data_IF_674780691525
#
_entry.id   IF_674780691525
#
_cell.length_a   1.000
_cell.length_b   1.000
_cell.length_c   1.000
_cell.angle_alpha   90.00
_cell.angle_beta   90.00
_cell.angle_gamma   90.00
#
_symmetry.space_group_name_H-M   'P 1'
#
loop_
_entity.id
_entity.type
_entity.pdbx_description
1 polymer ?
#
# COMPACT_ATOMS: atom_id res chain seq x y z
N UNK A 1 13.89 -16.79 -11.79
CA UNK A 1 12.65 -17.22 -10.73
C UNK A 1 11.70 -17.68 -11.85
N UNK A 2 10.51 -18.47 -11.54
CA UNK A 2 10.15 -18.87 -12.76
C UNK A 2 8.43 -18.32 -12.96
N UNK A 3 7.71 -18.35 -13.96
CA UNK A 3 6.08 -17.33 -14.17
C UNK A 3 5.55 -18.64 -14.61
N UNK A 4 4.53 -19.21 -14.34
CA UNK A 4 3.44 -19.75 -14.88
C UNK A 4 1.74 -19.68 -14.96
N UNK A 5 1.55 -19.60 -16.38
CA UNK A 5 0.06 -19.16 -15.67
C UNK A 5 -0.95 -19.83 -16.65
N UNK A 6 -2.10 -20.09 -16.47
CA UNK A 6 -3.32 -20.65 -16.99
C UNK A 6 -4.72 -19.99 -17.51
N UNK A 7 -4.83 -19.83 -18.53
CA UNK A 7 -6.28 -19.12 -18.77
C UNK A 7 -7.22 -20.25 -19.11
N UNK A 8 -8.39 -20.03 -19.19
CA UNK A 8 -9.64 -20.57 -19.79
C UNK A 8 -10.61 -19.37 -20.18
N UNK A 9 -11.06 -19.12 -21.66
CA UNK A 9 -12.20 -18.50 -21.71
C UNK A 9 -13.55 -19.74 -21.51
N UNK A 10 -14.23 -18.87 -20.78
CA UNK A 10 -15.97 -19.81 -20.05
C UNK A 10 -16.71 -19.28 -21.50
N UNK A 11 -16.59 -18.40 -22.00
CA UNK A 11 -17.29 -17.38 -22.88
C UNK A 11 -16.49 -16.94 -23.78
N UNK A 12 -16.75 -16.41 -24.67
CA UNK A 12 -16.32 -15.11 -25.72
C UNK A 12 -16.46 -13.89 -24.68
N UNK A 13 -17.18 -13.99 -23.68
CA UNK A 13 -17.83 -12.52 -23.14
C UNK A 13 -16.37 -13.02 -21.21
N UNK A 14 -15.59 -14.22 -20.97
CA UNK A 14 -15.48 -14.48 -19.96
C UNK A 14 -14.66 -15.17 -20.10
N UNK A 15 -13.38 -14.91 -19.13
CA UNK A 15 -12.03 -16.02 -18.92
C UNK A 15 -11.58 -15.45 -17.80
N UNK A 16 -11.40 -16.46 -17.05
CA UNK A 16 -10.89 -17.24 -16.13
C UNK A 16 -9.57 -17.28 -15.86
N UNK A 17 -8.43 -16.80 -15.17
CA UNK A 17 -6.65 -17.55 -15.04
C UNK A 17 -6.89 -17.63 -13.81
N UNK A 18 -5.31 -18.51 -13.89
CA UNK A 18 -3.93 -18.64 -11.94
C UNK A 18 -2.76 -17.90 -12.66
N UNK A 19 -2.27 -17.54 -11.96
CA UNK A 19 -0.68 -17.08 -12.03
C UNK A 19 -0.53 -17.76 -10.89
N UNK A 20 0.99 -18.66 -11.37
CA UNK A 20 2.31 -18.56 -10.22
C UNK A 20 3.41 -17.67 -10.19
N UNK A 21 3.67 -16.91 -9.98
CA UNK A 21 5.07 -15.99 -10.28
C UNK A 21 5.78 -16.35 -8.79
N UNK A 22 7.10 -15.90 -9.15
CA UNK A 22 8.65 -15.96 -8.14
C UNK A 22 9.35 -14.47 -8.21
N UNK A 23 9.54 -13.79 -7.57
CA UNK A 23 9.92 -12.79 -8.18
C UNK A 23 11.53 -12.56 -6.29
N UNK A 24 12.36 -11.79 -6.34
CA UNK A 24 13.61 -11.74 -5.67
C UNK A 24 13.60 -10.41 -5.28
N UNK A 25 14.60 -9.82 -4.07
CA UNK A 25 14.92 -8.52 -4.32
C UNK A 25 16.57 -8.89 -3.95
N UNK A 26 17.39 -8.47 -4.53
CA UNK A 26 19.04 -8.42 -4.71
C UNK A 26 19.19 -8.50 -2.91
N UNK A 27 20.36 -9.10 -1.91
CA UNK A 27 20.95 -8.60 -0.83
C UNK A 27 21.49 -7.33 -1.39
N UNK A 28 22.35 -7.30 -0.24
CA UNK A 28 22.91 -6.08 -0.20
C UNK A 28 24.06 -6.15 1.13
N UNK A 29 24.54 -4.70 1.34
CA UNK A 29 25.39 -4.33 2.68
C UNK A 29 25.09 -3.10 3.23
N UNK A 30 25.07 -3.35 4.41
CA UNK A 30 25.25 -2.21 5.30
C UNK A 30 26.55 -1.50 5.44
N UNK A 31 26.72 -0.39 6.04
CA UNK A 31 27.57 0.11 6.32
C UNK A 31 28.58 -0.67 7.40
N UNK A 32 29.30 -0.68 7.00
CA UNK A 32 30.37 -1.93 8.36
C UNK A 32 30.64 -0.96 9.37
N UNK A 33 30.92 -1.31 9.91
CA UNK A 33 31.34 -1.10 12.27
C UNK A 33 32.84 -1.68 12.21
N UNK A 34 33.60 -1.18 13.37
CA UNK A 34 34.38 -1.47 14.18
C UNK A 34 34.43 -2.61 14.88
N UNK A 35 34.76 -3.86 15.14
CA UNK A 35 34.92 -4.57 16.18
C UNK A 35 35.11 -4.58 17.37
N UNK A 36 34.82 -3.16 17.79
CA UNK A 36 35.02 -2.80 19.33
C UNK A 36 33.76 -3.35 20.11
N UNK A 37 34.13 -4.03 20.98
CA UNK A 37 32.67 -4.71 21.63
C UNK A 37 32.27 -5.86 20.97
N UNK A 38 33.02 -6.25 20.18
CA UNK A 38 32.43 -8.20 19.09
C UNK A 38 31.51 -7.69 18.08
N UNK A 39 31.36 -6.34 17.69
CA UNK A 39 30.71 -5.58 16.27
C UNK A 39 29.37 -5.99 16.35
N UNK A 40 28.56 -6.05 15.64
CA UNK A 40 27.83 -5.50 15.15
C UNK A 40 26.56 -7.33 15.42
N UNK A 41 25.37 -7.00 16.08
CA UNK A 41 25.10 -8.59 16.14
C UNK A 41 24.06 -8.67 15.24
N UNK A 42 23.71 -8.18 14.00
CA UNK A 42 23.44 -8.19 12.77
C UNK A 42 24.36 -8.39 11.34
N UNK A 43 24.18 -9.07 10.24
CA UNK A 43 25.31 -9.40 9.48
C UNK A 43 25.14 -7.98 9.03
N UNK A 44 26.49 -7.88 8.32
CA UNK A 44 26.65 -6.70 7.55
C UNK A 44 26.32 -6.65 6.12
N UNK A 45 26.65 -7.82 6.02
CA UNK A 45 25.59 -8.46 4.17
C UNK A 45 24.75 -8.91 4.80
N UNK A 46 23.56 -8.35 3.81
CA UNK A 46 22.02 -9.46 4.03
C UNK A 46 21.53 -9.50 2.52
N UNK A 47 21.11 -11.28 2.38
CA UNK A 47 20.77 -11.88 1.53
C UNK A 47 19.61 -11.15 0.68
N UNK A 48 19.64 -12.01 -0.67
CA UNK A 48 18.39 -11.81 -0.79
C UNK A 48 17.09 -12.07 -0.13
N UNK A 49 15.69 -11.39 -0.39
CA UNK A 49 14.41 -12.46 -0.24
C UNK A 49 13.81 -12.43 -1.38
N UNK A 50 12.67 -13.56 -1.02
CA UNK A 50 11.89 -13.95 -2.54
C UNK A 50 10.66 -13.63 -2.41
N UNK A 51 9.78 -13.22 -3.10
CA UNK A 51 8.29 -13.44 -2.92
C UNK A 51 7.97 -14.34 -4.14
N UNK A 52 6.38 -15.20 -3.27
CA UNK A 52 6.01 -16.29 -3.87
C UNK A 52 4.72 -15.43 -4.05
N UNK A 53 3.62 -15.39 -5.25
CA UNK A 53 2.50 -14.88 -5.73
C UNK A 53 2.15 -15.86 -6.44
N UNK A 54 0.48 -16.24 -5.70
CA UNK A 54 -0.41 -16.50 -6.49
C UNK A 54 -2.03 -15.91 -6.62
N UNK A 55 -2.09 -15.73 -7.62
CA UNK A 55 -3.42 -14.98 -8.57
C UNK A 55 -4.16 -16.08 -9.21
N UNK A 56 -5.92 -15.66 -8.80
CA UNK A 56 -6.69 -16.05 -9.54
C UNK A 56 -7.40 -15.14 -9.12
N UNK A 57 -7.56 -15.18 -10.99
CA UNK A 57 -9.09 -13.83 -11.30
C UNK A 57 -9.71 -14.31 -12.68
N UNK A 58 -10.44 -13.34 -12.73
CA UNK A 58 -11.83 -13.35 -13.65
C UNK A 58 -11.98 -11.72 -14.63
N UNK A 59 -11.56 -11.74 -15.87
CA UNK A 59 -11.67 -11.47 -16.62
C UNK A 59 -13.13 -11.05 -17.34
N UNK A 60 -13.99 -10.00 -17.57
CA UNK A 60 -15.20 -10.19 -18.42
C UNK A 60 -15.79 -8.73 -18.69
N UNK A 61 -16.38 -8.93 -20.24
CA UNK A 61 -16.56 -8.41 -20.89
C UNK A 61 -18.23 -8.46 -21.14
N UNK A 62 -18.98 -7.87 -20.93
CA UNK A 62 -20.26 -8.02 -21.50
C UNK A 62 -21.27 -6.72 -22.24
N UNK A 63 -22.05 -7.10 -22.70
CA UNK A 63 -23.05 -5.84 -23.49
C UNK A 63 -22.11 -5.30 -24.48
N UNK A 64 -21.91 -6.04 -25.49
CA UNK A 64 -20.62 -5.31 -26.41
C UNK A 64 -19.38 -4.44 -26.10
N UNK A 65 -19.15 -4.96 -24.89
CA UNK A 65 -17.82 -4.23 -24.63
C UNK A 65 -18.27 -2.74 -23.46
N UNK A 66 -19.69 -2.69 -22.80
CA UNK A 66 -20.50 -1.66 -22.85
C UNK A 66 -20.08 -1.97 -21.09
N UNK A 67 -20.20 -3.03 -20.52
CA UNK A 67 -20.12 -3.71 -19.04
C UNK A 67 -18.72 -4.70 -19.07
N UNK A 68 -17.86 -4.04 -18.29
CA UNK A 68 -16.42 -4.70 -18.17
C UNK A 68 -16.55 -4.99 -16.93
N UNK A 69 -16.09 -5.91 -15.76
CA UNK A 69 -15.91 -6.29 -14.72
C UNK A 69 -14.76 -7.07 -14.43
N UNK A 70 -13.66 -7.28 -13.54
CA UNK A 70 -12.97 -8.20 -13.54
C UNK A 70 -12.65 -7.95 -11.79
N UNK A 71 -12.22 -9.22 -11.57
CA UNK A 71 -12.16 -9.29 -9.94
C UNK A 71 -10.32 -10.49 -9.76
N UNK A 72 -9.73 -10.02 -8.98
CA UNK A 72 -8.72 -10.73 -8.38
C UNK A 72 -8.67 -11.17 -7.19
N UNK A 73 -8.08 -12.81 -7.07
CA UNK A 73 -7.83 -12.62 -5.70
C UNK A 73 -5.96 -13.05 -5.74
N UNK A 74 -5.15 -13.10 -4.87
CA UNK A 74 -4.12 -12.97 -4.83
C UNK A 74 -3.52 -13.16 -3.26
N UNK A 75 -2.87 -14.15 -3.23
CA UNK A 75 -1.85 -14.74 -1.66
C UNK A 75 -0.07 -14.18 -2.43
N UNK A 76 0.47 -13.38 -1.81
CA UNK A 76 1.93 -13.46 -1.94
C UNK A 76 2.49 -13.49 -0.51
N UNK A 77 4.02 -14.65 -0.13
CA UNK A 77 4.33 -14.72 0.04
C UNK A 77 5.42 -14.28 0.21
N UNK A 78 6.23 -13.44 1.22
CA UNK A 78 8.08 -12.74 1.27
C UNK A 78 8.66 -14.26 1.97
N UNK A 79 9.56 -14.59 1.63
CA UNK A 79 10.78 -15.77 2.71
C UNK A 79 11.58 -14.71 2.56
N UNK A 80 12.13 -14.63 3.85
CA UNK A 80 13.30 -14.36 4.07
C UNK A 80 13.14 -12.43 3.59
N UNK A 81 12.06 -12.11 4.28
CA UNK A 81 12.06 -10.38 3.84
C UNK A 81 13.09 -9.68 4.48
N UNK A 82 13.64 -8.33 3.75
CA UNK A 82 14.91 -7.74 4.21
C UNK A 82 13.71 -6.41 4.57
N UNK A 83 14.15 -6.20 5.84
CA UNK A 83 13.23 -5.23 6.55
C UNK A 83 14.58 -4.08 7.01
N UNK A 84 14.17 -2.94 7.38
CA UNK A 84 15.42 -1.95 8.11
C UNK A 84 14.97 -2.16 9.60
N UNK A 85 15.86 -2.69 10.60
CA UNK A 85 15.69 -2.70 11.97
C UNK A 85 16.75 -2.06 12.75
N UNK A 86 16.72 -1.28 14.02
CA UNK A 86 18.06 -1.02 15.06
C UNK A 86 18.71 -2.38 14.82
N UNK A 87 20.09 -1.80 14.90
CA UNK A 87 20.76 -3.13 15.30
C UNK A 87 20.96 -3.20 17.02
N UNK A 88 20.71 -4.50 17.38
CA UNK A 88 20.48 -4.71 19.30
C UNK A 88 21.66 -4.45 19.52
N UNK A 89 22.83 -4.39 18.95
CA UNK A 89 24.37 -4.35 19.68
C UNK A 89 24.63 -2.59 19.98
N UNK A 90 23.26 -2.06 20.03
CA UNK A 90 23.21 -0.65 20.80
C UNK A 90 22.57 -0.73 22.39
N UNK A 91 22.03 -1.65 22.53
CA UNK A 91 22.06 -2.17 23.93
C UNK A 91 23.58 -2.48 24.59
N UNK A 92 24.62 -3.34 23.66
CA UNK A 92 26.14 -3.36 24.59
C UNK A 92 26.74 -1.52 24.57
N UNK A 93 26.66 -1.07 23.83
CA UNK A 93 27.23 0.05 23.92
C UNK A 93 27.83 0.27 22.76
N UNK A 94 27.49 -0.38 21.13
CA UNK A 94 27.80 0.08 20.55
C UNK A 94 26.90 0.92 19.99
N UNK A 95 27.49 2.30 19.17
CA UNK A 95 26.79 3.11 18.48
C UNK A 95 25.57 3.08 17.98
N UNK A 96 24.39 3.56 17.80
CA UNK A 96 22.90 3.33 17.54
C UNK A 96 23.36 3.33 15.83
N UNK A 97 22.46 2.10 15.35
CA UNK A 97 22.68 2.16 13.31
C UNK A 97 21.32 1.62 13.31
N UNK A 98 20.56 2.33 12.40
CA UNK A 98 19.64 0.90 11.55
C UNK A 98 20.51 0.53 10.25
N UNK A 99 19.96 -0.68 10.15
CA UNK A 99 20.10 -1.41 9.23
C UNK A 99 19.65 -2.66 8.65
N UNK A 100 19.59 -3.07 7.19
CA UNK A 100 18.65 -3.94 6.59
C UNK A 100 19.12 -5.33 7.33
N UNK A 101 18.14 -6.13 7.34
CA UNK A 101 18.30 -7.52 7.57
C UNK A 101 16.93 -8.34 7.54
N UNK A 102 17.57 -9.40 6.80
CA UNK A 102 16.50 -10.54 6.65
C UNK A 102 16.07 -11.10 8.03
N UNK A 103 14.70 -10.96 8.44
CA UNK A 103 14.30 -10.59 9.80
C UNK A 103 12.85 -11.46 9.71
N UNK A 104 12.28 -12.19 8.76
CA UNK A 104 11.13 -12.72 9.12
C UNK A 104 11.04 -13.22 7.94
N UNK A 105 9.34 -13.85 7.39
CA UNK A 105 8.62 -13.76 6.25
C UNK A 105 7.25 -13.18 6.53
N UNK A 106 7.21 -12.49 5.39
CA UNK A 106 5.69 -11.84 5.22
C UNK A 106 4.55 -12.28 3.98
N UNK A 107 3.33 -12.04 4.86
CA UNK A 107 2.26 -12.44 3.79
C UNK A 107 1.44 -11.96 4.07
N UNK A 108 0.81 -11.12 2.44
CA UNK A 108 -0.24 -10.31 2.38
C UNK A 108 -1.13 -11.12 1.31
N UNK A 109 -2.39 -11.18 1.66
CA UNK A 109 -3.35 -11.70 1.02
C UNK A 109 -4.64 -10.49 0.86
N UNK A 110 -5.10 -10.83 -0.50
CA UNK A 110 -6.32 -9.57 -0.39
C UNK A 110 -6.80 -10.05 -2.00
N UNK A 111 -8.12 -9.19 -2.41
CA UNK A 111 -8.70 -9.42 -3.74
C UNK A 111 -8.60 -7.67 -4.17
N UNK A 112 -8.81 -7.79 -5.73
CA UNK A 112 -9.44 -6.39 -6.20
C UNK A 112 -10.52 -6.53 -7.06
N UNK A 113 -11.46 -5.35 -7.19
CA UNK A 113 -12.50 -5.50 -8.07
C UNK A 113 -12.44 -4.12 -9.07
N UNK A 114 -12.40 -4.56 -10.37
CA UNK A 114 -12.42 -3.51 -11.31
C UNK A 114 -13.83 -3.36 -12.13
N UNK A 115 -14.30 -2.50 -12.23
CA UNK A 115 -15.91 -2.48 -12.67
C UNK A 115 -15.66 -1.14 -13.77
N UNK A 116 -16.88 -1.04 -15.36
CA UNK A 116 -16.24 0.06 -15.61
C UNK A 116 -17.82 -0.13 -16.50
N UNK A 117 -18.42 0.49 -16.98
CA UNK A 117 -19.91 0.83 -16.59
C UNK A 117 -20.59 1.72 -18.20
N UNK A 118 -20.49 1.88 -19.54
CA UNK A 118 -21.02 2.68 -19.66
C UNK A 118 -22.73 1.92 -20.20
N UNK A 119 -23.47 3.22 -19.40
CA UNK A 119 -24.89 3.12 -19.90
C UNK A 119 -25.97 4.46 -20.29
N UNK A 120 -26.37 4.01 -21.40
CA UNK A 120 -27.29 4.78 -22.33
C UNK A 120 -25.67 5.14 -23.42
N UNK A 121 -25.95 6.48 -23.74
CA UNK A 121 -25.01 6.98 -25.09
C UNK A 121 -24.44 7.98 -23.83
N UNK A 122 -24.71 8.45 -22.88
CA UNK A 122 -23.56 9.78 -21.98
C UNK A 122 -23.34 9.26 -20.99
N UNK A 123 -23.72 7.92 -20.05
CA UNK A 123 -22.94 8.01 -19.02
C UNK A 123 -21.89 6.74 -18.93
N UNK A 124 -20.97 7.24 -18.18
CA UNK A 124 -19.68 6.40 -17.70
C UNK A 124 -20.07 6.12 -16.29
N UNK A 125 -19.34 5.16 -16.16
CA UNK A 125 -19.59 4.81 -14.47
C UNK A 125 -18.30 3.79 -14.15
N UNK A 126 -17.03 4.38 -13.24
CA UNK A 126 -16.03 3.17 -12.94
C UNK A 126 -16.01 3.09 -11.51
N UNK A 127 -15.56 2.45 -11.10
CA UNK A 127 -15.64 1.46 -9.95
C UNK A 127 -14.27 0.65 -9.39
N UNK A 128 -13.18 1.02 -8.73
CA UNK A 128 -12.56 0.05 -8.57
C UNK A 128 -12.14 -0.27 -6.93
N UNK A 129 -11.96 -0.79 -6.24
CA UNK A 129 -12.12 -1.48 -4.71
C UNK A 129 -10.82 -2.84 -4.99
N UNK A 130 -10.13 -2.23 -3.80
CA UNK A 130 -8.80 -3.09 -3.08
C UNK A 130 -9.40 -3.50 -1.52
N UNK A 131 -9.42 -4.58 -1.09
CA UNK A 131 -9.62 -5.09 0.22
C UNK A 131 -8.42 -6.39 0.86
N UNK A 132 -7.60 -5.79 1.38
CA UNK A 132 -6.86 -6.93 2.05
C UNK A 132 -7.30 -7.59 3.41
N UNK A 133 -7.40 -8.85 3.29
CA UNK A 133 -7.70 -9.95 4.24
C UNK A 133 -6.53 -9.55 5.36
N UNK A 134 -5.26 -9.82 4.68
CA UNK A 134 -3.91 -10.04 5.86
C UNK A 134 -3.30 -9.30 5.46
N UNK A 135 -2.21 -8.61 5.71
CA UNK A 135 -1.04 -8.61 5.90
C UNK A 135 0.10 -7.88 6.98
N UNK A 136 0.61 -9.12 7.10
CA UNK A 136 1.26 -9.68 8.41
C UNK A 136 2.85 -10.19 8.49
N UNK A 137 3.76 -9.42 8.98
CA UNK A 137 5.27 -10.33 9.01
C UNK A 137 4.94 -10.70 10.41
N UNK A 138 6.00 -11.98 10.43
CA UNK A 138 6.49 -13.11 11.10
C UNK A 138 7.55 -13.22 11.50
N UNK A 139 8.27 -12.32 12.38
CA UNK A 139 9.82 -11.87 12.88
C UNK A 139 10.06 -12.20 14.19
N UNK A 140 11.23 -13.10 14.25
CA UNK A 140 11.78 -13.59 15.63
C UNK A 140 11.91 -12.32 16.77
N UNK A 141 11.25 -12.57 17.88
CA UNK A 141 11.24 -11.18 19.26
C UNK A 141 12.42 -11.30 19.72
N UNK A 142 13.75 -12.08 19.24
CA UNK A 142 14.97 -12.27 19.70
C UNK A 142 15.63 -12.20 18.78
N UNK A 143 16.78 -12.14 18.78
CA UNK A 143 18.28 -12.68 17.92
C UNK A 143 19.30 -13.38 18.74
N UNK A 144 19.93 -13.92 18.26
CA UNK A 144 20.77 -14.50 18.69
C UNK A 144 22.09 -13.69 19.13
N UNK A 145 22.59 -13.90 20.87
CA UNK A 145 23.49 -12.91 20.94
C UNK A 145 24.29 -13.79 21.51
N UNK A 146 25.50 -14.07 21.79
CA UNK A 146 26.42 -15.13 22.87
C UNK A 146 27.00 -13.90 23.59
N UNK A 147 27.15 -12.87 23.71
CA UNK A 147 27.95 -12.01 24.44
C UNK A 147 27.07 -11.45 25.73
N UNK A 148 25.41 -11.33 25.19
CA UNK A 148 24.61 -10.97 26.48
C UNK A 148 24.25 -12.54 27.82
N UNK A 149 23.68 -12.18 28.69
CA UNK A 149 23.67 -13.43 29.57
C UNK A 149 21.85 -14.14 29.14
N UNK A 150 21.95 -15.37 28.66
CA UNK A 150 20.98 -16.04 28.08
C UNK A 150 21.56 -16.27 26.99
N UNK A 151 22.16 -15.52 25.94
CA UNK A 151 22.69 -16.09 24.39
C UNK A 151 21.37 -15.22 23.28
N UNK A 152 20.62 -14.49 23.97
CA UNK A 152 19.37 -13.72 23.03
C UNK A 152 19.43 -12.07 23.84
N UNK A 153 18.94 -11.34 22.90
CA UNK A 153 18.80 -9.85 22.72
C UNK A 153 17.29 -9.86 21.58
N UNK A 154 16.56 -8.94 22.47
CA UNK A 154 15.08 -8.78 21.94
C UNK A 154 15.66 -7.80 20.63
N UNK A 155 14.97 -8.37 19.57
CA UNK A 155 14.91 -7.88 17.90
C UNK A 155 14.58 -6.37 18.07
N UNK A 156 13.34 -6.22 18.83
CA UNK A 156 12.46 -5.10 18.97
C UNK A 156 11.17 -5.24 18.05
N UNK A 157 11.09 -6.55 17.78
CA UNK A 157 9.73 -6.68 17.11
C UNK A 157 9.27 -7.68 17.40
N UNK A 158 7.54 -7.74 17.35
CA UNK A 158 6.47 -8.78 17.73
C UNK A 158 6.89 -10.11 16.82
N UNK A 159 6.32 -11.33 17.25
CA UNK A 159 6.82 -12.45 16.83
C UNK A 159 5.86 -12.46 15.49
N UNK A 160 4.42 -11.96 14.98
CA UNK A 160 3.60 -11.38 14.28
C UNK A 160 2.96 -10.11 14.40
N UNK A 161 2.97 -8.88 13.36
CA UNK A 161 2.89 -7.70 13.25
C UNK A 161 2.46 -7.49 12.38
N UNK A 162 1.42 -6.37 12.03
CA UNK A 162 1.06 -5.97 10.81
C UNK A 162 1.56 -5.07 10.01
N UNK A 163 1.95 -5.30 9.01
CA UNK A 163 2.14 -4.56 7.67
C UNK A 163 2.21 -2.74 7.73
N UNK A 164 2.74 -2.05 7.73
CA UNK A 164 2.20 -0.64 7.62
C UNK A 164 2.10 -0.06 6.06
N UNK A 165 0.92 0.93 6.45
CA UNK A 165 0.54 1.22 4.99
C UNK A 165 -0.40 0.35 3.93
N UNK A 166 -0.62 -0.55 4.71
CA UNK A 166 -1.41 -1.44 4.14
C UNK A 166 -3.16 -1.20 4.72
N UNK A 167 -4.08 -0.33 4.06
CA UNK A 167 -5.42 -0.20 4.81
C UNK A 167 -6.21 -1.49 4.33
N UNK A 168 -7.03 -1.90 5.10
CA UNK A 168 -7.88 -2.63 4.99
C UNK A 168 -8.70 -2.63 3.85
N UNK A 169 -9.43 -1.89 3.62
CA UNK A 169 -9.77 -1.82 2.16
C UNK A 169 -9.92 0.06 1.80
N UNK A 170 -9.54 -0.13 0.28
CA UNK A 170 -9.81 1.44 -0.37
C UNK A 170 -10.63 1.11 -1.53
N UNK A 171 -11.09 2.23 -1.96
CA UNK A 171 -12.09 2.54 -3.09
C UNK A 171 -12.00 3.47 -4.14
N UNK A 172 -12.28 3.64 -5.09
CA UNK A 172 -12.95 4.95 -5.69
C UNK A 172 -13.67 4.56 -6.84
N UNK A 173 -14.66 5.34 -7.37
CA UNK A 173 -15.49 5.55 -7.69
C UNK A 173 -16.17 6.90 -8.52
N UNK A 174 -16.37 6.69 -9.96
CA UNK A 174 -16.66 7.88 -11.05
C UNK A 174 -18.32 7.50 -11.51
N UNK A 175 -18.66 8.71 -11.74
CA UNK A 175 -19.93 9.30 -12.66
C UNK A 175 -19.28 10.39 -13.23
N UNK A 176 -19.48 10.14 -14.73
CA UNK A 176 -18.86 10.77 -15.70
C UNK A 176 -20.53 10.91 -16.62
N UNK A 177 -21.03 12.34 -16.70
CA UNK A 177 -22.17 12.44 -17.57
C UNK A 177 -21.75 13.16 -18.70
N UNK A 178 -21.50 13.15 -20.32
CA UNK A 178 -21.36 13.48 -21.56
C UNK A 178 -22.61 14.33 -22.22
N UNK A 179 -22.23 14.94 -23.18
CA UNK A 179 -23.31 15.53 -23.95
C UNK A 179 -24.63 16.10 -23.42
N UNK A 180 -24.60 16.79 -22.49
CA UNK A 180 -25.85 17.91 -22.30
C UNK A 180 -25.58 18.82 -23.12
N UNK A 181 -25.97 19.00 -23.70
CA UNK A 181 -26.09 20.52 -24.41
C UNK A 181 -26.90 22.14 -23.28
N UNK A 182 -26.18 22.63 -23.24
CA UNK A 182 -26.01 23.79 -22.73
C UNK A 182 -25.73 24.82 -23.30
N UNK A 183 -26.64 26.12 -23.46
CA UNK A 183 -25.93 27.35 -23.97
C UNK A 183 -25.18 26.89 -25.88
N UNK A 184 -25.44 26.18 -26.26
CA UNK A 184 -25.38 25.78 -28.02
C UNK A 184 -24.15 25.24 -27.93
N UNK A 185 -23.72 24.76 -26.52
CA UNK A 185 -22.10 24.08 -26.54
C UNK A 185 -22.69 22.37 -25.92
N UNK A 186 -21.62 21.86 -25.60
CA UNK A 186 -21.78 20.47 -24.92
C UNK A 186 -20.89 20.40 -23.71
N UNK A 187 -21.72 20.23 -22.73
CA UNK A 187 -21.07 19.58 -21.83
C UNK A 187 -20.64 18.87 -20.90
N UNK A 188 -20.34 18.38 -19.79
CA UNK A 188 -19.90 16.96 -19.09
C UNK A 188 -19.88 17.70 -17.61
N UNK A 189 -20.46 16.78 -16.74
CA UNK A 189 -20.44 16.71 -15.16
C UNK A 189 -19.74 15.38 -15.27
N UNK A 190 -18.83 15.44 -14.04
CA UNK A 190 -18.12 14.31 -13.35
C UNK A 190 -17.99 14.35 -12.15
N UNK A 191 -18.56 13.37 -11.12
CA UNK A 191 -18.39 13.45 -9.84
C UNK A 191 -17.34 11.99 -9.61
N UNK A 192 -16.58 12.21 -8.73
CA UNK A 192 -15.25 11.14 -7.87
C UNK A 192 -15.70 11.62 -6.79
N UNK A 193 -15.20 10.14 -6.25
CA UNK A 193 -15.10 9.70 -4.67
C UNK A 193 -13.89 8.77 -4.69
N UNK A 194 -13.16 8.87 -3.56
CA UNK A 194 -12.58 7.93 -2.75
C UNK A 194 -12.59 7.77 -1.67
N UNK A 195 -12.41 6.32 -1.26
CA UNK A 195 -12.14 6.41 -0.08
C UNK A 195 -10.53 5.60 0.53
N UNK A 196 -9.78 5.54 1.79
CA UNK A 196 -8.83 5.10 2.13
C UNK A 196 -9.28 4.35 3.52
N UNK A 197 -8.88 3.46 3.84
CA UNK A 197 -9.45 2.74 5.21
C UNK A 197 -8.01 3.21 6.23
N UNK A 198 -8.33 2.82 7.25
CA UNK A 198 -7.10 3.11 8.34
C UNK A 198 -6.19 1.89 7.81
N UNK A 199 -4.93 3.05 8.38
CA UNK A 199 -3.20 1.87 8.28
C UNK A 199 -2.56 2.73 9.33
N UNK A 200 -1.49 1.55 9.13
CA UNK A 200 -0.22 1.94 10.35
C UNK A 200 0.68 3.04 9.74
N UNK A 201 1.30 3.79 9.98
CA UNK A 201 2.31 4.41 9.73
C UNK A 201 3.56 3.69 9.29
N UNK A 202 3.98 2.47 10.32
CA UNK A 202 5.34 2.19 10.85
C UNK A 202 5.17 0.81 10.99
N UNK A 203 6.51 0.09 11.39
CA UNK A 203 6.43 -1.46 11.14
C UNK A 203 6.29 -1.63 12.73
N UNK A 204 7.41 -1.19 13.60
CA UNK A 204 7.68 -1.44 14.78
C UNK A 204 7.22 0.05 15.29
N UNK A 205 7.35 -0.49 16.76
CA UNK A 205 6.55 0.38 18.09
C UNK A 205 7.94 0.75 19.10
N UNK A 206 8.19 1.77 19.09
CA UNK A 206 8.95 2.63 19.87
C UNK A 206 8.92 3.54 20.97
N UNK A 207 9.38 4.04 21.75
CA UNK A 207 8.96 5.13 22.98
C UNK A 207 9.38 6.28 22.31
N UNK A 208 10.93 6.51 21.21
CA UNK A 208 10.93 7.64 20.26
C UNK A 208 10.36 7.73 19.13
N UNK A 209 9.75 6.41 18.08
CA UNK A 209 8.60 6.55 17.41
C UNK A 209 8.35 5.54 17.33
N UNK A 210 6.35 5.93 18.34
CA UNK A 210 5.62 5.05 18.28
C UNK A 210 4.54 4.68 16.99
N UNK A 211 4.47 3.56 16.83
CA UNK A 211 3.40 3.27 16.23
C UNK A 211 2.04 3.74 15.77
N UNK A 212 1.27 4.65 14.67
CA UNK A 212 0.60 5.19 14.87
C UNK A 212 -0.74 4.55 14.09
N UNK A 213 -1.79 4.79 14.07
CA UNK A 213 -3.03 4.59 13.18
C UNK A 213 -2.91 5.80 13.01
N UNK A 214 -3.23 5.93 11.37
CA UNK A 214 -3.06 7.06 10.37
C UNK A 214 -4.18 7.71 9.94
N UNK A 215 -5.95 6.82 10.86
CA UNK A 215 -7.31 6.80 10.46
C UNK A 215 -7.57 6.42 8.74
N UNK A 216 -8.74 6.75 8.73
CA UNK A 216 -9.34 6.82 7.83
C UNK A 216 -9.26 8.03 6.52
N UNK A 217 -9.87 8.17 5.67
CA UNK A 217 -10.77 9.24 5.07
C UNK A 217 -11.18 9.43 3.37
N UNK A 218 -12.02 10.21 3.23
CA UNK A 218 -13.03 10.17 2.00
C UNK A 218 -12.77 11.38 1.36
N UNK A 219 -12.56 11.93 -0.09
CA UNK A 219 -12.31 12.75 -1.01
C UNK A 219 -13.39 12.56 -1.86
N UNK A 220 -14.29 13.70 -2.10
CA UNK A 220 -15.56 14.05 -3.23
C UNK A 220 -15.16 15.10 -3.95
N UNK A 221 -15.43 14.81 -5.34
CA UNK A 221 -15.00 15.87 -6.26
C UNK A 221 -16.05 16.09 -6.78
N UNK A 222 -16.09 17.10 -8.18
CA UNK A 222 -17.24 17.52 -8.51
C UNK A 222 -16.51 18.46 -9.76
N UNK A 223 -16.17 17.66 -11.24
CA UNK A 223 -16.02 18.79 -12.29
C UNK A 223 -17.18 18.85 -13.42
N UNK A 224 -17.60 20.28 -13.78
CA UNK A 224 -18.70 20.74 -14.60
C UNK A 224 -17.55 21.15 -16.28
N UNK A 225 -17.37 20.78 -17.11
CA UNK A 225 -16.98 21.12 -18.08
C UNK A 225 -17.85 21.71 -19.15
N UNK A 226 -17.72 22.54 -20.20
CA UNK A 226 -18.83 22.97 -21.45
C UNK A 226 -17.30 23.36 -22.30
N UNK A 227 -17.65 22.67 -23.47
CA UNK A 227 -17.12 22.92 -24.81
C UNK A 227 -18.08 23.79 -25.74
N UNK A 228 -17.53 24.78 -26.18
CA UNK A 228 -18.36 25.80 -27.37
C UNK A 228 -16.94 26.16 -28.12
N UNK A 229 -17.73 26.40 -28.94
CA UNK A 229 -17.01 27.13 -30.38
C UNK A 229 -15.84 28.10 -30.07
N UNK A 230 -14.98 27.38 -30.18
CA UNK A 230 -13.36 27.88 -29.79
C UNK A 230 -13.25 28.48 -28.55
N UNK A 231 -13.64 27.68 -27.25
CA UNK A 231 -13.48 27.64 -26.55
C UNK A 231 -13.76 26.64 -25.28
N UNK A 232 -13.20 26.14 -24.10
CA UNK A 232 -13.28 25.40 -22.93
C UNK A 232 -13.40 26.03 -21.53
N UNK A 233 -14.54 25.57 -20.90
CA UNK A 233 -14.23 26.49 -19.18
C UNK A 233 -14.81 25.10 -18.49
N UNK A 234 -13.81 25.00 -17.17
CA UNK A 234 -14.69 24.11 -16.49
C UNK A 234 -14.03 24.48 -15.15
N UNK A 235 -15.13 24.07 -14.04
CA UNK A 235 -14.83 24.25 -12.67
C UNK A 235 -14.65 22.82 -11.89
N UNK A 236 -14.15 23.33 -11.15
CA UNK A 236 -13.82 22.15 -10.11
C UNK A 236 -14.19 22.69 -8.86
N UNK A 237 -14.62 21.47 -8.36
CA UNK A 237 -15.54 21.58 -7.04
C UNK A 237 -14.23 20.49 -6.28
N UNK A 238 -13.21 20.66 -5.25
CA UNK A 238 -12.45 19.60 -4.69
C UNK A 238 -13.14 19.78 -3.18
N UNK A 239 -12.32 18.66 -2.85
CA UNK A 239 -13.10 17.98 -1.18
C UNK A 239 -14.32 18.74 -0.94
N UNK A 240 -15.08 18.11 -1.44
CA UNK A 240 -17.00 19.09 -0.95
C UNK A 240 -17.51 18.73 0.42
N UNK A 241 -16.40 17.44 0.99
CA UNK A 241 -16.70 17.38 2.34
C UNK A 241 -16.35 17.72 3.47
N UNK A 242 -15.62 18.96 2.56
CA UNK A 242 -13.87 19.33 3.45
C UNK A 242 -13.28 18.24 4.56
N UNK A 243 -13.25 17.29 3.76
CA UNK A 243 -12.69 16.01 4.89
C UNK A 243 -10.86 16.64 5.19
N UNK A 244 -10.56 16.22 6.56
CA UNK A 244 -8.77 16.37 6.87
C UNK A 244 -8.64 14.99 6.71
N UNK A 245 -8.32 14.65 5.73
CA UNK A 245 -7.30 13.10 5.80
C UNK A 245 -5.54 12.59 5.60
N UNK A 246 -5.50 12.03 6.31
CA UNK A 246 -4.04 12.13 6.63
C UNK A 246 -3.08 10.71 6.03
N UNK A 247 -2.17 11.23 4.86
CA UNK A 247 -2.18 10.26 4.29
C UNK A 247 -0.69 9.70 4.55
N UNK A 248 -0.06 10.37 5.47
CA UNK A 248 1.48 9.64 6.05
C UNK A 248 1.42 10.33 7.66
N UNK A 249 2.13 9.16 8.75
CA UNK A 249 2.46 10.50 9.56
C UNK A 249 4.06 10.38 10.09
N UNK A 250 4.53 11.05 9.88
CA UNK A 250 6.12 10.60 10.04
C UNK A 250 6.09 11.03 11.89
N UNK A 251 6.48 9.59 12.62
CA UNK A 251 7.14 9.67 13.91
C UNK A 251 8.68 9.94 14.03
N UNK A 252 9.19 9.58 12.80
CA UNK A 252 10.47 9.20 12.57
C UNK A 252 11.54 10.55 13.42
N UNK A 253 10.86 11.66 14.24
CA UNK A 253 11.77 12.78 14.45
C UNK A 253 11.30 13.09 15.97
N UNK A 254 12.81 13.14 16.68
CA UNK A 254 12.76 13.16 18.10
C UNK A 254 12.11 14.02 18.95
N UNK A 255 11.41 13.95 20.18
CA UNK A 255 10.85 14.65 21.32
C UNK A 255 9.57 14.82 21.55
N UNK A 256 9.01 13.83 22.51
CA UNK A 256 7.95 13.72 23.24
C UNK A 256 7.27 15.07 23.65
N UNK A 257 8.07 16.00 24.29
CA UNK A 257 7.58 16.94 24.67
C UNK A 257 7.75 18.01 23.67
N UNK A 258 8.83 18.19 22.67
CA UNK A 258 9.33 19.15 21.94
C UNK A 258 9.11 19.50 20.18
N UNK A 259 9.01 17.60 19.79
CA UNK A 259 9.54 17.54 18.25
C UNK A 259 8.29 17.31 17.39
N UNK A 260 8.56 17.97 16.17
CA UNK A 260 7.61 18.07 14.97
C UNK A 260 7.26 16.80 15.02
N UNK A 261 6.20 16.30 15.28
CA UNK A 261 5.80 15.50 14.77
C UNK A 261 4.92 15.44 13.31
N UNK A 262 5.07 15.10 11.96
CA UNK A 262 4.72 16.04 10.34
C UNK A 262 4.11 14.97 10.13
N UNK A 263 2.65 15.48 9.49
CA UNK A 263 2.06 14.64 8.84
C UNK A 263 1.49 15.14 7.14
N UNK A 264 1.61 14.54 6.73
CA UNK A 264 0.67 14.41 4.78
C UNK A 264 -0.55 14.78 5.04
N UNK A 265 -0.95 15.77 5.05
CA UNK A 265 -2.62 15.94 5.04
C UNK A 265 -3.27 16.72 3.91
N UNK A 266 -4.04 16.06 3.82
CA UNK A 266 -5.19 16.53 3.29
C UNK A 266 -6.04 17.44 3.29
N UNK A 267 -5.67 18.92 2.77
CA UNK A 267 -6.09 19.81 3.66
C UNK A 267 -7.51 20.56 3.46
N UNK A 268 -8.35 20.76 3.93
CA UNK A 268 -9.62 20.84 4.19
C UNK A 268 -9.64 22.33 3.41
N UNK A 269 -11.01 22.64 2.83
CA UNK A 269 -10.87 24.20 1.90
C UNK A 269 -10.49 25.16 2.95
N UNK A 270 -9.70 26.22 2.47
CA UNK A 270 -9.65 27.25 3.26
C UNK A 270 -10.87 28.36 3.26
#
# INVERSE_FOLDING_TARGET
IPKVGLEWSLTNDVMVYGIYSEGYRVGGTNRGRGMGKGGPTLPVVYDSDTLKNVELGVKSQFMDGRLQVNAVYYSMNWENMQLEVVDPSTNLGIPWQMVVANVGDAEVTGYDIDMKAAIGNNIEVGYNRTVINDADVKAPAFFEEPRVPGGQIASGLDPSQALPMFADVSYSLYVQIAGIKLFGGESSLRFQHSYVGTSLNQLTDGFTSPRLSQGDYAISDAIFSMDMDGWRAQLYIKNIGDERGISYEDTQHFDQLWGDASSNVIRPRS
#
